data_IF_774600703498
#
_entry.id   IF_774600703498
#
_cell.length_a   1.000
_cell.length_b   1.000
_cell.length_c   1.000
_cell.angle_alpha   90.00
_cell.angle_beta   90.00
_cell.angle_gamma   90.00
#
_symmetry.space_group_name_H-M   'P 1'
#
loop_
_entity.id
_entity.type
_entity.pdbx_description
1 polymer ?
#
# COMPACT_ATOMS: atom_id res chain seq x y z
N UNK A 1 18.60 -4.46 -15.45
CA UNK A 1 17.47 -5.93 -15.78
C UNK A 1 16.43 -4.63 -15.43
N UNK A 2 15.39 -5.20 -16.29
CA UNK A 2 13.81 -4.47 -15.50
C UNK A 2 13.28 -4.90 -14.29
N UNK A 3 12.93 -4.00 -13.48
CA UNK A 3 12.58 -4.09 -11.78
C UNK A 3 11.17 -5.13 -11.85
N UNK A 4 11.06 -5.06 -10.76
CA UNK A 4 10.04 -6.30 -10.31
C UNK A 4 9.13 -4.68 -9.49
N UNK A 5 7.73 -5.15 -9.43
CA UNK A 5 6.75 -4.48 -8.77
C UNK A 5 5.47 -5.42 -8.28
N UNK A 6 5.96 -5.07 -6.54
CA UNK A 6 5.30 -5.74 -5.67
C UNK A 6 3.81 -4.88 -5.50
N UNK A 7 2.49 -5.00 -5.87
CA UNK A 7 1.23 -4.56 -5.40
C UNK A 7 0.48 -5.28 -4.54
N UNK A 8 -0.41 -4.55 -3.41
CA UNK A 8 -1.79 -5.19 -3.03
C UNK A 8 -2.96 -5.17 -4.28
N UNK A 9 -3.46 -6.60 -4.43
CA UNK A 9 -4.28 -6.71 -5.36
C UNK A 9 -5.51 -6.89 -4.65
N UNK A 10 -5.34 -6.84 -3.34
CA UNK A 10 -7.24 -6.35 -2.63
C UNK A 10 -7.10 -4.58 -2.25
N UNK A 11 -7.75 -4.44 -1.33
CA UNK A 11 -7.92 -3.43 -0.80
C UNK A 11 -7.00 -2.90 0.21
N UNK A 12 -5.88 -3.59 0.43
CA UNK A 12 -4.59 -3.11 1.57
C UNK A 12 -4.60 -3.81 2.05
N UNK A 13 -3.54 -4.53 2.56
CA UNK A 13 -3.44 -5.29 4.21
C UNK A 13 -3.22 -6.78 3.46
N UNK A 14 -2.94 -6.95 2.68
CA UNK A 14 -2.30 -8.18 1.68
C UNK A 14 -1.83 -9.06 2.43
N UNK A 15 -0.47 -8.28 3.21
CA UNK A 15 0.89 -8.94 3.90
C UNK A 15 2.15 -8.19 3.03
N UNK A 16 1.77 -7.39 2.16
CA UNK A 16 2.92 -6.87 1.18
C UNK A 16 4.24 -7.00 1.87
N UNK A 17 4.29 -5.83 3.28
CA UNK A 17 5.82 -5.34 4.00
C UNK A 17 5.96 -6.86 4.19
N UNK A 18 5.94 -8.43 3.83
CA UNK A 18 6.45 -9.96 4.20
C UNK A 18 7.52 -9.89 2.68
N UNK A 19 6.29 -10.05 1.56
CA UNK A 19 6.83 -10.55 -0.16
C UNK A 19 7.35 -9.37 -0.08
N UNK A 20 7.37 -7.58 0.12
CA UNK A 20 8.46 -6.87 0.23
C UNK A 20 9.71 -7.16 0.57
N UNK A 21 9.67 -7.54 1.84
CA UNK A 21 10.81 -7.70 3.07
C UNK A 21 11.68 -8.98 2.42
N UNK A 22 11.08 -9.81 1.71
CA UNK A 22 11.52 -11.06 1.11
C UNK A 22 12.38 -10.39 0.02
N UNK A 23 11.77 -10.05 -1.04
CA UNK A 23 12.81 -9.45 -2.34
C UNK A 23 13.50 -8.22 -2.08
N UNK A 24 13.59 -7.66 -1.17
CA UNK A 24 14.37 -6.43 -0.50
C UNK A 24 15.23 -7.10 -0.18
N UNK A 25 15.78 -8.17 0.49
CA UNK A 25 17.15 -8.91 0.77
C UNK A 25 17.78 -9.09 -0.23
N UNK A 26 17.00 -9.56 -1.56
CA UNK A 26 17.82 -9.89 -2.78
C UNK A 26 18.16 -8.44 -3.80
N UNK A 27 17.12 -7.64 -3.50
CA UNK A 27 17.10 -6.13 -4.40
C UNK A 27 18.70 -5.60 -3.94
N UNK A 28 18.90 -4.54 -5.01
CA UNK A 28 20.07 -3.59 -5.02
C UNK A 28 19.29 -2.10 -4.32
N UNK A 29 18.57 -1.89 -5.45
CA UNK A 29 17.24 -0.28 -4.82
C UNK A 29 15.71 -1.15 -4.64
N UNK A 30 15.70 -0.46 -3.44
CA UNK A 30 13.83 -0.18 -3.38
C UNK A 30 13.67 0.81 -3.36
N UNK A 31 12.16 1.17 -4.14
CA UNK A 31 11.42 2.54 -4.58
C UNK A 31 10.06 2.30 -3.81
N UNK A 32 10.02 3.22 -3.26
CA UNK A 32 8.44 3.56 -3.08
C UNK A 32 8.35 4.92 -4.20
N UNK A 33 7.03 5.00 -4.88
CA UNK A 33 6.41 5.09 -5.84
C UNK A 33 5.33 5.93 -5.81
N UNK A 34 4.45 5.88 -4.62
CA UNK A 34 3.27 6.57 -4.42
C UNK A 34 2.71 6.30 -2.71
N UNK A 35 1.55 7.56 -2.70
CA UNK A 35 0.98 7.88 -1.08
C UNK A 35 2.21 8.42 -0.29
N UNK A 36 2.19 8.26 0.71
CA UNK A 36 2.64 8.74 1.94
C UNK A 36 2.84 8.29 2.97
N UNK A 37 2.78 8.87 4.32
CA UNK A 37 2.82 8.52 6.10
C UNK A 37 1.40 7.29 6.13
N UNK A 38 0.29 7.55 4.75
CA UNK A 38 -0.54 6.74 5.00
C UNK A 38 -0.56 5.76 4.98
N UNK A 39 0.73 4.93 4.26
CA UNK A 39 1.41 3.65 4.05
C UNK A 39 2.09 3.25 5.50
N UNK A 40 1.69 2.08 5.96
CA UNK A 40 2.49 1.65 7.49
C UNK A 40 2.72 0.30 7.23
N UNK A 41 3.51 -0.61 7.28
CA UNK A 41 3.66 -2.02 7.52
C UNK A 41 4.99 -2.45 8.74
N UNK A 42 4.87 -3.59 9.54
CA UNK A 42 5.61 -3.86 10.13
C UNK A 42 6.40 -5.14 9.46
N UNK A 43 7.64 -4.81 9.59
CA UNK A 43 8.12 -5.55 9.12
C UNK A 43 9.53 -6.04 10.54
N UNK A 44 9.65 -7.60 10.19
CA UNK A 44 10.15 -8.66 11.63
C UNK A 44 11.57 -8.81 10.95
N UNK A 45 12.22 -8.18 11.46
CA UNK A 45 14.19 -8.46 10.82
C UNK A 45 15.09 -8.81 12.48
N UNK A 46 15.95 -9.99 12.15
CA UNK A 46 16.47 -10.15 13.26
C UNK A 46 15.75 -10.38 14.86
N UNK A 47 14.60 -10.88 14.63
CA UNK A 47 13.73 -10.83 16.26
C UNK A 47 13.03 -9.46 16.50
N UNK A 48 13.83 -8.28 15.66
CA UNK A 48 13.07 -6.58 16.24
C UNK A 48 12.00 -6.89 15.11
N UNK A 49 10.64 -5.69 15.74
CA UNK A 49 9.55 -5.59 15.07
C UNK A 49 10.43 -3.80 14.41
N UNK A 50 10.37 -3.24 12.88
CA UNK A 50 9.82 -1.88 12.90
C UNK A 50 8.66 -1.80 12.00
N UNK A 51 8.02 -0.80 12.29
CA UNK A 51 7.21 -0.03 11.76
C UNK A 51 8.05 1.59 11.12
N UNK A 52 7.60 1.33 9.58
CA UNK A 52 8.03 1.86 8.16
C UNK A 52 6.77 2.34 7.53
N UNK A 53 6.68 3.28 7.56
CA UNK A 53 5.38 4.24 6.91
C UNK A 53 6.14 5.33 5.35
N UNK A 54 7.36 6.12 5.41
CA UNK A 54 7.61 6.84 3.93
C UNK A 54 8.80 5.98 3.74
N UNK A 55 9.39 5.55 4.33
CA UNK A 55 11.06 5.32 4.29
C UNK A 55 10.82 3.33 3.23
N UNK A 56 11.49 3.45 2.23
CA UNK A 56 11.33 2.19 1.74
C UNK A 56 11.60 0.87 2.75
N UNK A 57 10.95 -0.46 2.74
CA UNK A 57 11.52 -1.50 3.36
C UNK A 57 12.74 -2.09 3.38
N UNK A 58 13.70 -1.70 2.16
CA UNK A 58 14.65 -1.74 2.09
C UNK A 58 15.90 -1.21 2.83
N UNK A 59 15.74 -0.34 3.40
CA UNK A 59 16.80 0.13 4.78
C UNK A 59 17.11 -0.40 6.00
N UNK A 60 16.22 -1.63 5.87
CA UNK A 60 16.29 -2.77 7.19
C UNK A 60 17.63 -3.49 6.37
N UNK A 61 17.89 -3.81 5.11
CA UNK A 61 18.82 -4.67 4.77
C UNK A 61 20.11 -3.88 4.55
N UNK A 62 21.14 -4.25 4.67
CA UNK A 62 22.78 -3.49 4.64
C UNK A 62 22.77 -3.54 3.21
N UNK A 63 23.50 -2.25 2.63
CA UNK A 63 24.24 -2.05 1.42
C UNK A 63 23.16 -1.51 0.30
N UNK A 64 21.15 -1.62 0.51
CA UNK A 64 20.57 -1.58 -0.18
C UNK A 64 20.58 0.28 -0.54
N UNK A 65 20.53 0.40 -1.86
CA UNK A 65 20.15 2.17 -1.97
C UNK A 65 18.17 1.98 -1.47
N UNK A 66 18.08 3.31 -1.34
CA UNK A 66 16.20 3.14 -0.80
C UNK A 66 15.83 4.72 -1.45
N UNK A 67 14.60 4.83 -2.36
CA UNK A 67 14.24 5.75 -3.37
C UNK A 67 12.83 6.05 -2.47
N UNK A 68 12.71 7.36 -1.92
CA UNK A 68 11.38 7.77 -1.85
C UNK A 68 11.01 8.66 -3.18
N UNK A 69 10.21 8.34 -4.13
CA UNK A 69 9.88 8.64 -5.50
C UNK A 69 9.11 10.01 -5.65
N UNK A 70 9.07 10.37 -7.20
CA UNK A 70 8.29 12.12 -7.22
C UNK A 70 6.68 11.56 -7.28
N UNK A 71 6.17 10.20 -7.06
CA UNK A 71 5.29 9.92 -7.12
C UNK A 71 4.30 10.42 -5.76
N UNK A 72 4.83 10.40 -4.58
CA UNK A 72 4.64 10.57 -3.14
C UNK A 72 4.66 11.90 -2.77
N UNK A 73 3.67 11.79 -1.50
CA UNK A 73 3.34 13.00 -0.84
C UNK A 73 4.24 12.63 0.27
N UNK A 74 4.88 13.73 0.74
CA UNK A 74 6.13 13.66 1.87
C UNK A 74 5.66 14.59 3.19
N UNK A 75 5.18 14.38 4.14
CA UNK A 75 5.24 14.90 5.44
C UNK A 75 6.72 15.32 6.08
N UNK A 76 7.67 15.94 6.11
CA UNK A 76 9.10 16.67 5.92
C UNK A 76 9.29 16.19 7.87
N UNK A 77 8.54 16.68 8.75
CA UNK A 77 8.42 16.09 9.99
C UNK A 77 8.64 14.54 10.21
N UNK A 78 7.27 14.15 9.74
CA UNK A 78 7.30 12.66 10.08
C UNK A 78 8.23 12.18 9.39
N UNK A 79 9.27 12.19 8.78
CA UNK A 79 10.68 11.66 7.37
C UNK A 79 11.47 11.75 8.48
N UNK A 80 11.56 12.96 9.01
CA UNK A 80 12.83 13.05 10.21
C UNK A 80 12.69 12.54 11.17
N UNK A 81 11.46 12.15 12.09
CA UNK A 81 11.32 11.62 13.11
C UNK A 81 10.97 9.75 12.68
N UNK A 82 10.33 9.49 11.72
CA UNK A 82 10.81 8.24 10.95
C UNK A 82 12.92 7.80 11.00
N UNK A 83 13.53 9.01 10.11
CA UNK A 83 14.98 8.98 10.23
C UNK A 83 15.37 8.30 11.42
N UNK A 84 15.56 9.38 12.45
CA UNK A 84 15.92 9.39 13.82
C UNK A 84 15.29 8.43 14.78
N UNK A 85 14.37 7.65 14.64
CA UNK A 85 13.52 6.33 15.22
C UNK A 85 14.80 5.04 14.10
N UNK A 86 14.69 4.73 12.95
CA UNK A 86 15.40 3.79 12.71
C UNK A 86 17.11 4.37 12.94
N UNK A 87 17.96 5.12 13.31
CA UNK A 87 19.06 5.37 13.96
C UNK A 87 19.32 5.49 14.91
N UNK A 88 18.28 5.12 15.92
CA UNK A 88 18.13 4.58 17.23
C UNK A 88 18.48 3.38 18.06
N UNK A 89 18.01 2.66 16.50
CA UNK A 89 18.23 1.29 16.31
C UNK A 89 19.49 1.09 15.23
N UNK A 90 20.60 1.96 15.60
CA UNK A 90 21.64 1.62 14.57
C UNK A 90 21.89 1.38 13.29
N UNK A 91 20.35 1.82 12.51
CA UNK A 91 20.05 1.36 11.01
C UNK A 91 21.05 3.42 10.26
N UNK A 92 21.68 2.53 9.65
CA UNK A 92 22.33 3.69 8.39
C UNK A 92 21.20 3.99 7.49
N UNK A 93 20.83 4.98 7.81
CA UNK A 93 19.54 6.17 6.98
C UNK A 93 20.15 6.67 5.87
N UNK A 94 20.81 7.59 6.50
CA UNK A 94 21.49 9.06 5.81
C UNK A 94 21.82 8.76 4.16
N UNK A 95 23.12 7.74 4.61
CA UNK A 95 23.84 7.21 3.59
C UNK A 95 23.51 6.36 2.34
N UNK A 96 22.21 6.27 2.63
CA UNK A 96 21.43 5.17 1.83
C UNK A 96 19.84 5.39 1.79
N UNK A 97 19.05 6.58 2.19
CA UNK A 97 18.15 6.93 1.36
C UNK A 97 18.12 8.09 0.83
N UNK A 98 17.50 8.27 -0.62
CA UNK A 98 17.31 9.27 -1.56
C UNK A 98 16.36 9.67 -1.51
N UNK A 99 15.56 10.98 -1.92
CA UNK A 99 14.84 11.90 -2.16
C UNK A 99 14.37 12.42 -2.94
N UNK A 100 13.36 11.85 -3.94
CA UNK A 100 12.99 12.83 -4.85
C UNK A 100 12.79 14.49 -4.61
N UNK A 101 13.63 15.20 -5.48
CA UNK A 101 13.57 16.43 -5.71
C UNK A 101 12.16 17.18 -5.94
N UNK A 102 11.34 16.21 -6.58
CA UNK A 102 10.03 16.48 -7.07
C UNK A 102 8.84 15.89 -6.39
N UNK A 103 9.03 15.58 -5.29
CA UNK A 103 8.18 14.72 -4.34
C UNK A 103 7.17 16.14 -3.68
N UNK A 104 6.04 15.40 -3.86
CA UNK A 104 5.11 16.99 -3.22
C UNK A 104 5.37 16.67 -1.48
N UNK A 105 4.58 18.02 -0.74
CA UNK A 105 4.86 17.99 0.66
C UNK A 105 3.56 17.96 1.10
N UNK A 106 3.45 17.15 2.24
CA UNK A 106 1.98 17.34 3.41
C UNK A 106 2.36 18.26 4.18
N UNK A 107 2.00 19.43 3.82
CA UNK A 107 2.10 20.80 4.99
C UNK A 107 1.01 20.33 6.26
N UNK A 108 1.04 21.52 7.44
CA UNK A 108 0.23 20.95 8.33
C UNK A 108 -1.19 21.49 7.99
N UNK A 109 -1.92 22.68 7.20
CA UNK A 109 -3.53 22.64 6.78
C UNK A 109 -3.51 21.55 5.84
N UNK A 110 -2.69 20.64 5.19
CA UNK A 110 -2.97 19.57 4.69
C UNK A 110 -3.77 18.57 5.36
N UNK A 111 -3.17 18.39 6.80
CA UNK A 111 -3.70 17.22 7.69
C UNK A 111 -4.93 18.22 8.25
N UNK A 112 -5.15 19.18 8.55
CA UNK A 112 -6.51 19.84 9.32
C UNK A 112 -7.57 19.92 8.25
N UNK A 113 -7.33 20.46 7.03
CA UNK A 113 -8.05 20.10 5.89
C UNK A 113 -9.14 18.43 5.68
N UNK A 114 -7.51 17.55 6.09
CA UNK A 114 -8.46 16.13 5.63
C UNK A 114 -9.04 15.31 6.95
N UNK A 115 -8.67 16.36 7.89
CA UNK A 115 -9.73 16.10 8.99
C UNK A 115 -10.97 16.72 9.16
N UNK A 116 -11.46 17.85 8.77
CA UNK A 116 -12.61 18.79 8.71
C UNK A 116 -13.18 18.43 8.04
N UNK A 117 -12.76 18.09 6.29
CA UNK A 117 -13.48 17.92 5.23
C UNK A 117 -14.13 16.18 5.87
N UNK A 118 -13.40 15.16 6.44
CA UNK A 118 -13.97 13.70 7.33
C UNK A 118 -15.13 14.74 7.91
N UNK A 119 -14.78 15.20 9.30
CA UNK A 119 -15.76 15.71 10.10
C UNK A 119 -17.22 16.73 9.23
N UNK A 120 -17.19 17.01 8.06
CA UNK A 120 -17.89 17.95 7.33
C UNK A 120 -18.78 16.71 6.72
N UNK A 121 -18.23 15.88 6.19
CA UNK A 121 -18.92 14.63 5.17
C UNK A 121 -19.87 13.97 6.52
N UNK A 122 -19.87 13.96 7.63
CA UNK A 122 -20.50 12.86 8.39
C UNK A 122 -20.47 11.37 7.95
N UNK A 123 -21.64 10.97 8.04
CA UNK A 123 -21.76 9.62 7.93
C UNK A 123 -21.52 9.24 6.19
N UNK A 124 -21.19 10.13 5.25
CA UNK A 124 -20.47 10.15 4.22
C UNK A 124 -18.58 10.19 3.95
N UNK A 125 -18.65 10.14 5.00
CA UNK A 125 -16.92 9.87 5.16
C UNK A 125 -15.89 8.57 4.82
N UNK A 126 -14.89 8.76 4.31
CA UNK A 126 -14.20 8.17 3.61
C UNK A 126 -13.67 6.71 4.87
N UNK A 127 -13.29 7.68 5.50
CA UNK A 127 -12.63 6.96 6.66
C UNK A 127 -11.08 7.51 6.39
N UNK A 128 -10.31 8.57 6.67
CA UNK A 128 -9.06 8.79 6.05
C UNK A 128 -8.35 8.49 7.21
N UNK A 129 -7.12 8.79 6.87
CA UNK A 129 -6.12 8.03 8.01
C UNK A 129 -5.45 9.35 8.42
N UNK A 130 -6.53 10.58 8.21
CA UNK A 130 -5.87 12.57 8.07
C UNK A 130 -4.56 12.55 8.41
N UNK A 131 -3.75 11.68 7.18
CA UNK A 131 -2.38 12.30 7.21
C UNK A 131 -2.28 13.71 6.43
N UNK A 132 -3.23 14.25 5.72
CA UNK A 132 -3.07 15.13 4.93
C UNK A 132 -2.85 14.78 2.95
N UNK A 133 -3.17 13.27 2.97
CA UNK A 133 -2.94 12.70 1.92
C UNK A 133 -3.93 12.93 0.75
N UNK A 134 -4.84 13.22 0.77
CA UNK A 134 -5.55 13.45 -0.13
C UNK A 134 -5.69 15.18 -0.36
N UNK A 135 -5.99 16.20 0.61
CA UNK A 135 -5.61 17.72 0.31
C UNK A 135 -4.24 17.97 -0.76
N UNK A 136 -2.86 17.02 0.04
CA UNK A 136 -1.31 17.29 -0.86
C UNK A 136 -2.12 16.70 -2.23
N UNK A 137 -2.54 15.67 -2.61
CA UNK A 137 -2.74 15.30 -3.92
C UNK A 137 -3.73 16.10 -4.93
N UNK A 138 -4.93 16.77 -4.16
CA UNK A 138 -5.07 18.12 -4.86
C UNK A 138 -4.29 19.42 -5.30
N UNK A 139 -3.83 19.84 -4.33
CA UNK A 139 -2.94 20.68 -4.27
C UNK A 139 -1.38 20.30 -5.91
N UNK A 140 -1.39 19.19 -5.24
CA UNK A 140 -0.75 18.53 -6.39
C UNK A 140 -1.46 18.85 -8.20
N UNK A 141 -2.40 18.21 -8.10
CA UNK A 141 -3.42 18.58 -9.08
C UNK A 141 -3.70 19.90 -9.52
N UNK A 142 -3.96 20.62 -8.78
CA UNK A 142 -4.13 22.39 -8.89
C UNK A 142 -3.37 22.95 -9.53
N UNK A 143 -1.69 22.13 -8.88
CA UNK A 143 -0.83 22.94 -9.30
C UNK A 143 -0.13 23.78 -8.86
N UNK A 144 -0.44 23.82 -7.67
CA UNK A 144 -0.19 25.06 -6.09
C UNK A 144 0.49 24.04 -4.99
N UNK A 145 0.62 22.91 -5.48
CA UNK A 145 1.49 22.02 -3.96
C UNK A 145 3.16 22.79 -4.18
N UNK A 146 3.45 22.77 -2.60
CA UNK A 146 5.12 22.56 -2.33
C UNK A 146 5.73 21.41 -2.52
N UNK A 147 6.86 21.30 -3.52
CA UNK A 147 7.87 20.35 -3.55
C UNK A 147 8.84 20.17 -2.48
N UNK A 148 9.62 19.14 -2.34
CA UNK A 148 10.94 18.83 -2.23
C UNK A 148 12.07 20.17 -2.54
N UNK A 149 12.12 20.26 -3.66
CA UNK A 149 13.33 21.47 -3.88
C UNK A 149 12.91 22.33 -3.90
N UNK A 150 11.53 22.62 -3.49
CA UNK A 150 10.93 24.49 -3.37
C UNK A 150 11.39 24.73 -1.79
N UNK A 151 10.85 23.31 -0.84
CA UNK A 151 11.55 23.36 0.78
C UNK A 151 13.14 23.94 0.84
N UNK A 152 13.41 23.58 -0.17
CA UNK A 152 15.56 23.63 0.08
C UNK A 152 15.84 25.11 -0.10
N UNK A 153 14.74 26.04 -0.34
CA UNK A 153 14.96 27.11 -1.30
C UNK A 153 14.02 28.63 -0.49
N UNK A 154 14.65 28.69 0.93
CA UNK A 154 13.75 29.13 1.74
C UNK A 154 12.95 30.35 1.50
N UNK A 155 13.28 31.28 0.58
CA UNK A 155 12.73 32.58 0.22
C UNK A 155 11.65 32.67 -0.15
N UNK A 156 11.90 31.30 -1.64
CA UNK A 156 10.53 30.85 -2.06
C UNK A 156 9.71 29.61 -1.75
N UNK A 157 10.37 28.74 -0.83
CA UNK A 157 8.86 28.10 0.39
C UNK A 157 8.22 29.59 1.10
N UNK A 158 8.84 30.31 1.59
CA UNK A 158 7.86 31.31 2.43
C UNK A 158 7.03 31.36 1.79
N UNK A 159 7.33 32.43 0.39
CA UNK A 159 6.18 32.68 -0.86
C UNK A 159 5.46 32.11 -0.53
N UNK A 160 5.46 30.54 -1.16
CA UNK A 160 4.66 29.75 -1.64
C UNK A 160 3.61 28.98 0.23
N UNK A 161 4.26 29.12 1.13
CA UNK A 161 3.55 29.24 2.35
C UNK A 161 2.66 30.52 2.57
N UNK A 162 3.21 31.52 2.05
CA UNK A 162 2.44 32.59 2.45
C UNK A 162 1.20 32.56 1.18
N UNK A 163 1.50 32.53 -0.05
CA UNK A 163 0.15 32.46 -0.76
C UNK A 163 -0.58 31.09 -0.98
N UNK A 164 -0.09 30.19 -0.33
CA UNK A 164 -1.49 28.78 0.04
C UNK A 164 -2.28 29.45 0.87
N UNK A 165 -1.50 30.21 2.28
CA UNK A 165 -2.44 29.76 3.22
C UNK A 165 -3.37 30.99 3.08
N UNK A 166 -2.94 32.20 2.11
CA UNK A 166 -4.47 33.01 2.28
C UNK A 166 -5.59 32.22 1.36
N UNK A 167 -5.36 31.60 0.80
CA UNK A 167 -6.61 30.91 0.20
C UNK A 167 -7.00 29.48 1.18
N UNK A 168 -5.84 28.60 1.64
CA UNK A 168 -6.57 27.87 2.36
C UNK A 168 -6.66 27.94 4.05
N UNK A 169 -6.27 28.92 4.58
CA UNK A 169 -7.13 29.29 5.87
C UNK A 169 -8.37 30.12 5.46
N UNK A 170 -8.66 30.94 4.29
CA UNK A 170 -10.51 30.96 4.25
C UNK A 170 -11.19 30.23 4.08
N UNK A 171 -10.58 29.38 3.40
CA UNK A 171 -11.66 27.80 3.75
C UNK A 171 -11.56 27.22 4.93
N UNK A 172 -10.47 26.79 5.53
CA UNK A 172 -10.83 26.74 6.81
C UNK A 172 -11.67 27.27 7.18
N UNK A 173 -11.68 28.59 7.52
CA UNK A 173 -12.15 29.63 8.47
C UNK A 173 -13.85 29.51 7.86
N UNK A 174 -14.22 30.35 6.72
CA UNK A 174 -15.02 30.60 6.06
C UNK A 174 -16.53 29.17 6.12
N UNK A 175 -15.66 28.24 5.67
CA UNK A 175 -16.65 27.10 4.91
C UNK A 175 -16.62 26.30 6.41
N UNK A 176 -15.19 25.88 7.05
CA UNK A 176 -15.19 24.87 8.09
C UNK A 176 -15.57 25.32 8.83
N UNK A 177 -15.63 26.67 9.56
CA UNK A 177 -15.70 27.75 10.44
C UNK A 177 -14.91 26.98 12.17
N UNK A 178 -13.36 26.43 11.76
CA UNK A 178 -12.31 25.90 11.96
C UNK A 178 -11.02 27.14 12.12
N UNK A 179 -10.00 26.98 12.98
CA UNK A 179 -9.10 27.93 13.38
C UNK A 179 -8.12 27.73 11.88
N UNK A 180 -7.48 28.51 11.18
CA UNK A 180 -6.48 28.02 10.29
C UNK A 180 -4.97 28.19 11.07
N UNK A 181 -4.28 27.73 10.18
CA UNK A 181 -2.57 27.00 10.90
C UNK A 181 -1.87 28.81 10.53
N UNK A 182 -0.60 28.85 11.50
CA UNK A 182 -0.02 29.99 11.20
C UNK A 182 1.37 29.23 10.72
N UNK A 183 1.38 30.82 9.51
CA UNK A 183 2.12 31.16 8.67
C UNK A 183 4.06 30.56 9.54
N UNK A 184 4.44 31.35 10.24
CA UNK A 184 5.67 31.29 11.21
C UNK A 184 6.04 30.02 11.54
N UNK A 185 4.80 29.03 12.47
CA UNK A 185 5.19 27.83 12.84
C UNK A 185 5.47 27.25 11.67
N UNK A 186 4.52 27.01 10.57
CA UNK A 186 5.17 26.62 9.53
C UNK A 186 6.48 26.06 9.12
N UNK A 187 6.79 27.47 8.94
CA UNK A 187 8.33 28.38 7.69
C UNK A 187 9.05 27.36 9.38
N UNK A 188 9.51 27.76 10.38
CA UNK A 188 10.37 27.70 11.28
C UNK A 188 10.47 26.13 11.14
N UNK A 189 9.53 25.18 11.15
CA UNK A 189 9.36 23.89 11.61
C UNK A 189 9.90 23.28 10.27
N UNK A 190 9.26 23.47 9.33
CA UNK A 190 9.84 22.94 7.67
C UNK A 190 10.67 23.24 7.44
N UNK A 191 11.21 24.62 7.54
CA UNK A 191 12.58 24.80 7.46
C UNK A 191 13.84 24.16 7.86
N UNK A 192 13.77 23.58 9.18
CA UNK A 192 14.64 22.78 9.85
C UNK A 192 14.44 21.16 9.64
N UNK A 193 13.26 20.98 9.30
CA UNK A 193 13.25 19.60 8.64
C UNK A 193 14.06 19.52 6.70
N UNK A 194 13.93 20.35 6.31
CA UNK A 194 14.64 20.37 5.28
C UNK A 194 16.00 20.18 5.15
N UNK A 195 16.60 21.24 6.41
CA UNK A 195 18.12 21.45 6.33
C UNK A 195 18.49 19.87 6.68
N UNK A 196 17.69 19.09 7.68
CA UNK A 196 17.96 17.55 8.29
C UNK A 196 17.58 16.86 7.09
N UNK A 197 17.23 17.36 5.83
CA UNK A 197 16.94 15.80 4.81
C UNK A 197 17.69 16.40 3.40
N UNK A 198 18.44 17.86 3.74
CA UNK A 198 19.29 17.98 2.43
C UNK A 198 19.88 17.22 1.54
N UNK A 199 21.11 16.80 2.16
CA UNK A 199 22.00 15.82 1.40
C UNK A 199 21.15 14.62 0.91
N UNK A 200 20.10 14.16 1.88
CA UNK A 200 19.38 13.29 0.66
C UNK A 200 18.34 13.59 -0.47
N UNK A 201 18.42 14.70 -0.79
CA UNK A 201 17.27 15.44 -1.77
C UNK A 201 18.28 15.20 -3.17
N UNK A 202 17.81 14.34 -4.55
CA UNK A 202 17.98 14.48 -5.41
C UNK A 202 17.57 14.00 -6.65
N UNK A 203 18.03 14.54 -7.52
CA UNK A 203 17.47 13.89 -8.78
C UNK A 203 17.55 12.08 -8.70
N UNK A 204 16.29 11.33 -8.57
CA UNK A 204 15.71 9.98 -8.20
C UNK A 204 15.63 9.73 -9.77
N UNK A 205 15.08 10.34 -10.46
CA UNK A 205 14.97 9.84 -11.78
C UNK A 205 15.42 9.38 -12.92
N UNK A 206 17.17 9.94 -12.71
CA UNK A 206 18.38 9.73 -13.27
C UNK A 206 19.06 8.76 -12.32
N UNK A 207 18.87 8.62 -11.06
CA UNK A 207 19.28 7.22 -10.16
C UNK A 207 18.86 6.06 -11.01
N UNK A 208 17.51 6.16 -10.79
CA UNK A 208 16.58 5.20 -11.18
C UNK A 208 16.82 4.33 -12.39
N UNK A 209 17.09 5.30 -13.65
CA UNK A 209 17.19 4.70 -14.95
C UNK A 209 18.56 3.98 -15.30
N UNK A 210 19.63 4.79 -14.68
CA UNK A 210 20.79 4.70 -14.78
C UNK A 210 21.06 2.79 -14.05
N UNK A 211 20.59 2.99 -12.84
CA UNK A 211 20.33 1.41 -11.95
C UNK A 211 19.01 0.08 -13.36
N UNK A 212 18.56 0.75 -13.85
CA UNK A 212 17.78 -0.28 -14.63
C UNK A 212 18.45 -0.42 -15.97
N UNK A 213 19.68 0.53 -16.21
CA UNK A 213 19.96 0.36 -17.60
C UNK A 213 21.69 -0.98 -17.15
N UNK A 214 21.80 -0.94 -15.79
CA UNK A 214 23.08 -2.09 -15.57
C UNK A 214 22.15 -3.03 -14.59
N UNK A 215 22.70 -4.18 -14.52
CA UNK A 215 22.44 -5.68 -14.21
C UNK A 215 22.02 -5.46 -12.81
N UNK A 216 21.73 -4.48 -12.18
CA UNK A 216 21.22 -4.55 -10.99
C UNK A 216 19.55 -4.61 -10.82
N UNK A 217 19.39 -5.03 -9.42
CA UNK A 217 18.11 -5.55 -9.11
C UNK A 217 17.01 -4.40 -8.54
N UNK A 218 16.54 -3.99 -9.00
CA UNK A 218 15.87 -2.78 -8.47
C UNK A 218 14.17 -3.76 -8.04
N UNK A 219 13.43 -2.80 -7.03
CA UNK A 219 12.04 -3.29 -6.80
C UNK A 219 11.72 -2.51 -6.29
N UNK A 220 10.14 -2.66 -6.85
CA UNK A 220 9.30 -1.27 -6.39
C UNK A 220 8.27 -1.73 -5.92
N UNK A 221 8.37 -1.08 -4.38
CA UNK A 221 7.21 -1.34 -3.83
C UNK A 221 6.18 -0.19 -3.77
N UNK A 222 5.04 -1.10 -3.55
CA UNK A 222 3.36 -0.80 -3.44
C UNK A 222 2.79 -0.77 -2.58
N UNK A 223 2.32 0.66 -1.79
CA UNK A 223 1.30 0.89 -1.17
C UNK A 223 0.14 0.60 -1.14
N UNK A 224 -0.81 0.78 -0.23
CA UNK A 224 -2.18 0.33 -0.30
C UNK A 224 -2.31 -0.77 -1.39
N UNK A 225 -3.77 -1.11 -2.21
CA UNK A 225 -4.12 -2.09 -3.13
C UNK A 225 -4.50 -1.58 -4.45
N UNK A 226 -4.82 -2.41 -5.31
CA UNK A 226 -5.56 -2.15 -6.53
C UNK A 226 -7.22 -1.21 -6.17
N UNK A 227 -7.46 -2.36 -5.31
CA UNK A 227 -9.26 -1.83 -5.14
C UNK A 227 -9.39 -0.27 -4.47
N UNK A 228 -8.06 0.21 -3.69
CA UNK A 228 -8.06 1.73 -3.18
C UNK A 228 -7.49 2.77 -4.41
N UNK A 229 -7.01 1.83 -5.59
CA UNK A 229 -6.52 3.30 -6.57
C UNK A 229 -7.56 4.12 -7.06
N UNK A 230 -7.04 5.33 -7.19
CA UNK A 230 -8.30 6.20 -7.42
C UNK A 230 -8.96 6.23 -8.72
N UNK A 231 -8.44 5.76 -9.77
CA UNK A 231 -9.33 5.41 -10.80
C UNK A 231 -9.97 4.26 -10.57
N UNK A 232 -9.09 2.94 -10.74
CA UNK A 232 -9.57 1.44 -10.63
C UNK A 232 -9.84 1.16 -9.30
N UNK A 233 -9.82 1.98 -8.50
CA UNK A 233 -10.93 1.71 -6.96
C UNK A 233 -12.32 1.71 -7.29
N UNK A 234 -12.59 1.15 -5.78
CA UNK A 234 -14.01 1.35 -5.39
C UNK A 234 -14.14 3.04 -5.08
N UNK A 235 -13.81 3.89 -6.04
CA UNK A 235 -14.70 4.83 -5.93
C UNK A 235 -15.98 5.04 -5.88
N UNK A 236 -15.83 6.47 -4.36
CA UNK A 236 -15.14 7.40 -3.93
C UNK A 236 -14.20 6.92 -2.89
N UNK A 237 -14.39 5.51 -1.83
CA UNK A 237 -13.87 4.93 -0.79
C UNK A 237 -12.25 4.58 -1.27
N UNK A 238 -11.13 5.13 -1.95
CA UNK A 238 -10.10 5.26 -2.37
C UNK A 238 -9.35 6.07 -1.91
N UNK A 239 -7.85 5.78 -2.32
CA UNK A 239 -6.82 7.00 -1.88
C UNK A 239 -6.77 7.35 -2.47
N UNK A 240 -6.01 8.68 -3.03
CA UNK A 240 -5.80 10.07 -4.00
C UNK A 240 -4.63 9.36 -4.53
N UNK A 241 -4.05 8.04 -5.17
CA UNK A 241 -2.95 7.78 -5.79
C UNK A 241 -3.38 6.57 -6.44
N UNK A 242 -1.99 5.87 -7.05
CA UNK A 242 -2.15 5.03 -7.59
C UNK A 242 -1.08 3.83 -7.11
N UNK A 243 -1.95 3.04 -6.05
CA UNK A 243 -1.23 1.95 -6.03
C UNK A 243 -0.54 0.61 -7.31
N UNK A 244 -1.92 0.86 -8.29
CA UNK A 244 -1.29 -0.19 -9.67
C UNK A 244 0.30 -0.42 -9.95
N UNK A 245 0.48 -1.06 -10.70
CA UNK A 245 1.38 -1.45 -11.58
C UNK A 245 2.25 -0.41 -12.42
N UNK A 246 1.36 0.24 -12.78
CA UNK A 246 1.25 1.67 -13.64
C UNK A 246 1.83 2.79 -13.23
N UNK A 247 1.56 2.73 -11.73
CA UNK A 247 1.42 4.18 -10.58
C UNK A 247 3.47 4.17 -10.67
N UNK A 248 4.23 3.08 -10.94
CA UNK A 248 5.55 3.22 -10.89
C UNK A 248 5.81 4.01 -11.94
N UNK A 249 5.40 3.96 -13.23
CA UNK A 249 6.08 4.78 -14.50
C UNK A 249 5.93 5.93 -13.89
N UNK A 250 4.83 6.59 -13.50
CA UNK A 250 4.61 8.41 -12.94
C UNK A 250 5.04 8.51 -11.94
N UNK A 251 5.52 7.55 -10.93
CA UNK A 251 5.68 7.83 -9.74
C UNK A 251 7.23 7.67 -8.90
N UNK A 252 8.10 6.97 -10.09
CA UNK A 252 9.18 6.69 -10.23
C UNK A 252 10.21 7.60 -11.27
N UNK A 253 9.82 8.09 -12.57
CA UNK A 253 9.82 8.63 -13.49
C UNK A 253 10.71 7.26 -14.52
N UNK A 254 9.80 6.25 -14.65
CA UNK A 254 10.96 5.22 -15.33
C UNK A 254 9.77 4.66 -16.26
N UNK A 255 10.46 4.55 -17.45
CA UNK A 255 9.34 4.20 -19.02
C UNK A 255 8.97 2.77 -18.68
N UNK A 256 7.37 2.23 -18.88
CA UNK A 256 7.01 1.34 -18.82
C UNK A 256 8.05 -0.13 -19.27
N UNK A 257 8.43 -0.09 -20.28
CA UNK A 257 9.51 -0.70 -21.02
C UNK A 257 10.60 -1.28 -19.93
N UNK A 258 10.70 -0.79 -18.79
CA UNK A 258 11.45 -1.02 -17.69
C UNK A 258 10.55 -1.53 -16.39
N UNK A 259 9.59 -2.10 -16.30
CA UNK A 259 9.06 -3.38 -15.58
C UNK A 259 9.00 -4.16 -16.17
N UNK A 260 9.75 -5.86 -15.25
CA UNK A 260 9.61 -7.00 -15.79
C UNK A 260 8.49 -7.72 -15.42
N UNK A 261 8.60 -7.97 -14.26
CA UNK A 261 7.28 -8.63 -13.45
C UNK A 261 6.51 -7.93 -12.99
N UNK A 262 5.74 -8.33 -12.50
CA UNK A 262 4.07 -7.75 -11.18
C UNK A 262 3.71 -8.45 -10.45
N UNK A 263 4.33 -8.88 -9.61
CA UNK A 263 3.61 -9.73 -8.29
C UNK A 263 2.27 -9.03 -7.38
N UNK A 264 1.30 -9.44 -7.44
CA UNK A 264 0.07 -9.13 -6.90
C UNK A 264 0.20 -9.95 -5.37
N UNK A 265 0.28 -9.49 -4.34
CA UNK A 265 -0.01 -9.88 -2.97
C UNK A 265 -1.18 -10.14 -2.58
N UNK A 266 -1.71 -11.25 -2.62
CA UNK A 266 -3.31 -11.52 -2.53
C UNK A 266 -3.50 -12.25 -1.26
N UNK A 267 -4.13 -12.01 -0.23
CA UNK A 267 -4.85 -12.59 0.89
C UNK A 267 -5.61 -13.58 0.82
N UNK A 268 -5.20 -15.09 1.06
CA UNK A 268 -6.24 -16.16 1.24
C UNK A 268 -7.81 -15.85 1.34
N UNK A 269 -8.37 -14.92 2.09
CA UNK A 269 -9.19 -14.17 2.24
C UNK A 269 -9.41 -12.64 2.07
N UNK A 270 -9.98 -11.99 2.09
CA UNK A 270 -10.44 -10.60 1.47
C UNK A 270 -11.04 -9.49 3.06
N UNK A 271 -10.47 -8.82 3.45
CA UNK A 271 -10.89 -7.94 4.44
C UNK A 271 -11.03 -6.38 3.87
N UNK A 272 -11.66 -5.64 4.46
CA UNK A 272 -11.66 -4.37 4.34
C UNK A 272 -11.59 -3.34 5.43
N UNK A 273 -10.54 -2.16 5.59
CA UNK A 273 -10.64 -1.58 6.90
C UNK A 273 -12.01 -0.48 6.82
N UNK A 274 -12.18 0.14 5.64
CA UNK A 274 -13.05 1.35 5.46
C UNK A 274 -14.45 0.76 5.11
N UNK A 275 -15.76 1.60 4.73
CA UNK A 275 -16.66 1.63 3.98
C UNK A 275 -16.73 1.14 2.77
N UNK A 276 -17.84 1.07 2.09
CA UNK A 276 -18.02 0.41 1.01
C UNK A 276 -18.72 -0.35 0.71
N UNK A 277 -18.90 -1.52 -0.39
CA UNK A 277 -19.51 -2.85 -0.87
C UNK A 277 -18.50 -3.30 -0.83
N UNK A 278 -18.86 -4.83 -0.06
CA UNK A 278 -18.19 -5.97 0.43
C UNK A 278 -19.07 -7.01 -0.01
N UNK A 279 -18.96 -7.67 -1.55
CA UNK A 279 -20.02 -8.65 -1.56
C UNK A 279 -19.31 -10.16 -0.97
N UNK A 280 -18.33 -10.57 -0.38
CA UNK A 280 -17.89 -11.77 0.55
C UNK A 280 -17.88 -11.51 1.24
N UNK A 281 -17.90 -10.53 2.47
CA UNK A 281 -18.53 -10.28 3.87
C UNK A 281 -18.89 -11.45 4.22
N UNK A 282 -18.56 -11.94 5.71
CA UNK A 282 -18.90 -12.67 6.20
C UNK A 282 -19.31 -12.04 7.15
N UNK A 283 -20.76 -12.43 8.28
CA UNK A 283 -21.72 -12.13 8.71
C UNK A 283 -21.78 -12.79 10.17
N UNK A 284 -21.48 -14.29 10.09
CA UNK A 284 -21.46 -15.32 10.86
C UNK A 284 -20.13 -15.35 11.34
N UNK A 285 -20.30 -16.79 12.60
CA UNK A 285 -19.19 -17.16 13.44
C UNK A 285 -17.43 -17.11 12.79
N UNK A 286 -17.94 -17.64 11.64
CA UNK A 286 -16.54 -17.93 10.65
C UNK A 286 -16.22 -16.53 10.10
N UNK A 287 -16.89 -15.75 9.88
CA UNK A 287 -16.42 -14.16 9.82
C UNK A 287 -15.23 -13.48 10.97
N UNK A 288 -15.64 -13.45 12.34
CA UNK A 288 -15.54 -13.47 13.38
C UNK A 288 -14.17 -14.10 13.89
N UNK A 289 -13.88 -15.89 13.33
CA UNK A 289 -13.10 -16.64 13.30
C UNK A 289 -11.62 -16.41 12.47
N UNK A 290 -11.78 -15.97 11.44
CA UNK A 290 -10.92 -15.83 10.25
C UNK A 290 -10.41 -14.03 11.21
N UNK A 291 -11.34 -13.31 11.22
CA UNK A 291 -10.58 -12.01 11.98
C UNK A 291 -9.84 -11.94 12.79
N UNK A 292 -10.11 -13.09 14.65
CA UNK A 292 -9.14 -12.97 15.64
C UNK A 292 -7.91 -13.95 15.09
N UNK A 293 -8.30 -15.12 14.42
CA UNK A 293 -7.00 -15.87 14.11
C UNK A 293 -5.83 -15.00 13.20
N UNK A 294 -6.60 -14.24 12.17
CA UNK A 294 -5.71 -13.27 11.06
C UNK A 294 -4.90 -12.24 11.96
N UNK A 295 -5.41 -11.99 13.11
CA UNK A 295 -5.01 -10.43 13.87
C UNK A 295 -5.81 -9.53 13.19
N UNK A 296 -7.15 -9.43 12.66
CA UNK A 296 -7.46 -8.57 11.61
C UNK A 296 -8.16 -7.37 12.16
N UNK A 297 -7.14 -6.28 12.11
CA UNK A 297 -7.23 -4.79 13.53
C UNK A 297 -6.60 -3.67 12.97
N UNK A 298 -6.64 -2.82 12.80
CA UNK A 298 -5.79 -1.75 12.38
C UNK A 298 -4.96 -1.48 13.36
N UNK A 299 -3.80 -1.19 12.87
CA UNK A 299 -2.22 -1.36 13.64
C UNK A 299 -2.31 -0.08 14.48
N UNK A 300 -2.60 1.13 14.39
CA UNK A 300 -2.73 2.59 15.12
C UNK A 300 -4.01 2.30 15.71
N UNK A 301 -4.99 1.76 14.87
CA UNK A 301 -6.86 2.74 15.76
C UNK A 301 -6.83 1.68 16.48
N UNK A 302 -6.87 -0.04 16.57
CA UNK A 302 -7.19 -1.00 16.88
C UNK A 302 -8.56 -1.50 16.47
N UNK A 303 -9.30 -0.57 15.33
CA UNK A 303 -10.59 -0.97 14.96
C UNK A 303 -10.42 -2.45 14.22
N UNK A 304 -11.46 -3.22 14.39
CA UNK A 304 -11.47 -4.76 13.54
C UNK A 304 -11.94 -4.50 12.24
N UNK A 305 -11.71 -5.07 11.66
CA UNK A 305 -11.77 -5.07 9.80
C UNK A 305 -12.74 -6.06 9.65
N UNK A 306 -13.61 -5.71 8.65
CA UNK A 306 -14.44 -6.73 7.83
C UNK A 306 -13.92 -7.81 7.17
N UNK A 307 -14.22 -9.08 7.20
CA UNK A 307 -13.52 -10.17 6.82
C UNK A 307 -14.48 -11.21 5.78
N UNK A 308 -14.05 -12.00 4.54
CA UNK A 308 -14.63 -12.24 3.61
C UNK A 308 -13.95 -13.05 3.11
N UNK A 309 -14.68 -14.10 2.37
CA UNK A 309 -14.08 -14.76 1.18
C UNK A 309 -13.62 -14.78 0.67
N UNK A 310 -12.13 -15.54 -0.04
CA UNK A 310 -11.42 -14.40 -1.44
C UNK A 310 -12.44 -14.49 -2.43
N UNK A 311 -12.27 -13.51 -3.01
CA UNK A 311 -13.13 -12.68 -4.19
C UNK A 311 -12.47 -12.86 -5.69
N UNK A 312 -12.76 -13.86 -6.05
CA UNK A 312 -12.13 -14.28 -7.95
C UNK A 312 -12.21 -13.08 -9.10
N UNK A 313 -13.16 -12.40 -8.57
CA UNK A 313 -14.07 -11.25 -9.47
C UNK A 313 -13.21 -9.89 -9.34
N UNK A 314 -12.54 -9.97 -8.16
CA UNK A 314 -11.64 -8.66 -7.72
C UNK A 314 -9.98 -9.12 -8.39
N UNK A 315 -10.00 -10.61 -8.15
CA UNK A 315 -8.44 -11.18 -8.38
C UNK A 315 -8.01 -10.58 -10.07
N UNK A 316 -9.54 -11.02 -10.63
CA UNK A 316 -9.14 -11.26 -12.42
C UNK A 316 -9.21 -10.26 -12.61
N UNK A 317 -10.14 -8.94 -12.01
CA UNK A 317 -9.73 -7.51 -12.44
C UNK A 317 -8.27 -6.85 -12.10
N UNK A 318 -7.98 -7.42 -10.75
CA UNK A 318 -6.37 -6.76 -10.59
C UNK A 318 -5.56 -7.33 -11.34
N UNK A 319 -5.55 -8.72 -11.83
CA UNK A 319 -4.60 -9.48 -12.84
C UNK A 319 -4.80 -8.36 -13.99
N UNK A 320 -5.76 -8.14 -14.58
CA UNK A 320 -5.92 -7.62 -16.00
C UNK A 320 -5.22 -6.19 -15.66
N UNK A 321 -5.64 -5.11 -14.82
CA UNK A 321 -4.96 -3.51 -14.70
C UNK A 321 -3.10 -3.89 -14.35
N UNK A 322 -3.17 -4.31 -13.83
CA UNK A 322 -1.45 -4.58 -13.22
C UNK A 322 -0.70 -5.03 -14.52
N UNK A 323 -1.44 -6.20 -15.42
CA UNK A 323 -0.40 -7.05 -16.39
C UNK A 323 0.11 -8.42 -15.20
N UNK A 324 -0.38 -8.58 -13.88
CA UNK A 324 0.18 -9.39 -13.18
C UNK A 324 0.71 -10.54 -13.48
N UNK A 325 2.42 -10.97 -13.57
CA UNK A 325 3.25 -11.90 -14.10
C UNK A 325 2.65 -13.22 -12.74
N UNK A 326 2.83 -12.80 -11.85
CA UNK A 326 2.62 -13.67 -10.64
C UNK A 326 1.83 -13.33 -9.63
N UNK A 327 1.44 -13.91 -8.43
CA UNK A 327 1.03 -13.80 -7.20
C UNK A 327 1.84 -14.09 -6.26
N UNK A 328 1.53 -13.97 -5.25
CA UNK A 328 1.64 -13.85 -3.97
C UNK A 328 0.91 -13.98 -2.71
N UNK A 329 0.58 -15.95 -2.24
CA UNK A 329 -0.64 -15.82 -1.45
C UNK A 329 0.01 -15.87 -0.27
N UNK A 330 -0.53 -14.83 0.71
CA UNK A 330 -0.70 -14.83 2.42
C UNK A 330 -1.89 -15.13 3.21
N UNK A 331 -1.16 -15.49 4.22
CA UNK A 331 -1.92 -15.97 5.70
C UNK A 331 -3.23 -17.40 4.97
N UNK A 332 -2.81 -18.20 4.31
CA UNK A 332 -3.40 -19.71 4.37
C UNK A 332 -3.44 -19.89 5.73
N UNK A 333 -2.47 -19.96 6.74
CA UNK A 333 -2.58 -20.80 8.11
C UNK A 333 -3.93 -20.16 8.96
N UNK A 334 -4.33 -19.07 8.24
CA UNK A 334 -5.64 -18.20 9.03
C UNK A 334 -6.63 -19.11 8.99
N UNK A 335 -7.00 -19.81 7.61
CA UNK A 335 -8.18 -20.36 7.23
C UNK A 335 -8.33 -22.54 7.95
N UNK A 336 -7.06 -22.14 8.09
CA UNK A 336 -6.83 -23.81 8.93
C UNK A 336 -7.90 -23.90 9.81
N UNK A 337 -8.15 -25.40 9.97
CA UNK A 337 -9.39 -25.70 11.23
C UNK A 337 -10.72 -25.67 10.46
N UNK A 338 -10.89 -24.86 9.40
CA UNK A 338 -12.34 -24.37 8.88
C UNK A 338 -12.56 -25.88 7.90
N UNK A 339 -14.34 -26.35 7.99
CA UNK A 339 -13.86 -27.88 7.39
C UNK A 339 -14.48 -27.52 5.84
N UNK A 340 -14.86 -26.62 5.52
CA UNK A 340 -15.18 -25.89 3.80
C UNK A 340 -14.57 -24.48 4.00
N UNK A 341 -13.58 -23.95 2.73
CA UNK A 341 -13.48 -22.86 2.38
C UNK A 341 -14.43 -22.83 1.18
N UNK A 342 -15.02 -21.40 1.00
CA UNK A 342 -15.20 -20.53 0.44
C UNK A 342 -14.54 -19.62 -1.03
N UNK A 343 -14.56 -19.53 -1.84
CA UNK A 343 -13.75 -19.30 -3.44
C UNK A 343 -15.34 -18.64 -3.85
N UNK A 344 -15.58 -16.94 -4.24
CA UNK A 344 -16.19 -16.40 -5.13
C UNK A 344 -16.16 -15.96 -6.54
N UNK A 345 -16.97 -16.88 -7.24
CA UNK A 345 -16.34 -16.96 -8.35
C UNK A 345 -16.87 -16.26 -9.50
N UNK A 346 -18.46 -15.46 -9.15
CA UNK A 346 -18.66 -14.57 -9.75
C UNK A 346 -19.69 -13.77 -8.95
N UNK A 347 -20.36 -12.92 -9.55
CA UNK A 347 -21.57 -12.13 -8.84
C UNK A 347 -22.87 -11.99 -9.75
N UNK A 348 -24.28 -12.13 -8.74
CA UNK A 348 -25.26 -12.49 -9.15
C UNK A 348 -26.04 -10.95 -9.27
N UNK A 349 -26.39 -10.22 -9.89
CA UNK A 349 -26.91 -9.15 -10.07
C UNK A 349 -27.91 -9.06 -10.99
N UNK A 350 -29.29 -8.77 -10.10
CA UNK A 350 -30.39 -8.82 -10.96
C UNK A 350 -30.98 -9.76 -11.89
N UNK A 351 -30.61 -10.96 -11.65
CA UNK A 351 -30.39 -12.94 -11.94
C UNK A 351 -29.64 -12.98 -12.85
N UNK A 352 -28.44 -11.98 -12.82
CA UNK A 352 -27.63 -12.40 -14.04
C UNK A 352 -26.19 -12.44 -13.30
N UNK A 353 -25.37 -13.60 -13.99
CA UNK A 353 -24.02 -13.61 -13.29
C UNK A 353 -23.11 -12.56 -14.21
N UNK A 354 -22.63 -11.73 -13.32
CA UNK A 354 -21.42 -11.00 -13.83
C UNK A 354 -20.01 -11.46 -13.23
N UNK A 355 -18.99 -11.53 -13.77
CA UNK A 355 -17.72 -12.27 -13.98
C UNK A 355 -16.61 -11.06 -14.34
N UNK A 356 -17.08 -9.75 -14.12
CA UNK A 356 -16.18 -8.70 -13.99
C UNK A 356 -16.51 -7.87 -12.92
N UNK A 357 -15.44 -7.17 -12.87
CA UNK A 357 -15.75 -6.36 -11.70
C UNK A 357 -16.44 -5.27 -11.79
N UNK A 358 -17.29 -4.67 -11.28
CA UNK A 358 -18.30 -3.53 -11.33
C UNK A 358 -17.92 -2.57 -11.39
N UNK A 359 -17.55 -1.41 -11.79
CA UNK A 359 -17.47 -0.07 -11.61
C UNK A 359 -18.35 0.80 -10.47
N UNK A 360 -20.24 0.40 -10.87
CA UNK A 360 -20.58 0.68 -10.11
C UNK A 360 -20.78 0.65 -8.65
N UNK A 361 -20.62 1.24 -7.59
CA UNK A 361 -20.54 1.30 -6.20
C UNK A 361 -22.28 0.14 -5.85
N UNK A 362 -22.91 1.13 -6.45
CA UNK A 362 -24.59 0.64 -6.56
C UNK A 362 -24.82 -0.91 -7.25
N UNK A 363 -24.06 -1.18 -8.41
CA UNK A 363 -24.54 -2.57 -8.50
C UNK A 363 -23.47 -3.39 -7.75
N UNK A 364 -22.38 -3.00 -7.59
CA UNK A 364 -21.17 -3.79 -6.38
C UNK A 364 -21.94 -4.02 -4.94
N UNK A 365 -22.68 -3.41 -4.83
CA UNK A 365 -23.96 -3.17 -3.36
C UNK A 365 -24.92 -4.43 -3.38
N UNK A 366 -25.29 -4.44 -4.53
CA UNK A 366 -26.62 -4.93 -5.32
C UNK A 366 -26.21 -6.79 -5.07
N UNK A 367 -24.64 -6.97 -5.23
CA UNK A 367 -23.91 -8.53 -5.96
C UNK A 367 -24.16 -9.12 -4.83
N UNK A 368 -24.77 -10.57 -4.91
CA UNK A 368 -24.64 -11.48 -4.53
C UNK A 368 -23.61 -12.25 -4.73
N UNK A 369 -23.03 -13.07 -3.82
CA UNK A 369 -21.47 -13.79 -3.76
C UNK A 369 -21.63 -15.31 -4.60
N UNK A 370 -21.21 -15.73 -5.87
CA UNK A 370 -21.66 -17.04 -5.73
C UNK A 370 -20.33 -17.62 -5.93
N UNK A 371 -20.48 -19.29 -4.56
CA UNK A 371 -19.40 -19.40 -4.13
C UNK A 371 -18.76 -20.83 -4.70
N UNK A 372 -17.92 -21.19 -5.13
CA UNK A 372 -17.64 -22.76 -4.77
C UNK A 372 -16.88 -22.96 -3.42
N UNK A 373 -17.25 -24.42 -3.22
CA UNK A 373 -16.83 -24.76 -1.93
C UNK A 373 -16.05 -25.74 -2.22
N UNK A 374 -14.43 -25.49 -1.28
CA UNK A 374 -13.31 -26.69 -0.86
C UNK A 374 -13.39 -26.99 0.43
N UNK A 375 -12.91 -28.44 0.44
CA UNK A 375 -12.27 -28.83 1.22
C UNK A 375 -11.61 -27.93 2.20
N UNK A 376 -11.90 -27.82 3.24
CA UNK A 376 -10.52 -26.93 3.84
C UNK A 376 -9.24 -27.98 4.67
N UNK A 377 -8.39 -27.43 5.22
CA UNK A 377 -7.27 -27.88 5.77
C UNK A 377 -7.01 -28.32 7.55
N UNK A 378 -6.26 -28.46 8.26
CA UNK A 378 -6.29 -28.67 9.77
C UNK A 378 -5.13 -28.03 10.01
N UNK A 379 -6.25 -27.56 11.67
CA UNK A 379 -4.84 -26.14 12.19
C UNK A 379 -3.34 -26.65 12.07
N UNK A 380 -2.39 -25.74 12.20
CA UNK A 380 -1.18 -26.01 12.45
C UNK A 380 -0.02 -26.06 11.75
N UNK A 381 -0.89 -25.45 10.51
CA UNK A 381 0.03 -25.43 9.13
C UNK A 381 1.51 -24.50 9.14
N UNK A 382 1.04 -23.34 9.92
CA UNK A 382 2.07 -22.43 10.49
C UNK A 382 4.09 -23.26 10.96
N UNK A 383 3.56 -24.62 11.48
CA UNK A 383 4.62 -25.16 11.98
C UNK A 383 5.38 -26.33 10.98
N UNK A 384 4.94 -26.16 9.37
CA UNK A 384 5.38 -26.46 8.40
C UNK A 384 6.89 -25.83 7.63
N UNK A 385 7.40 -26.49 7.70
CA UNK A 385 9.23 -26.18 6.79
C UNK A 385 9.46 -26.47 5.83
N UNK A 386 8.92 -27.47 4.80
CA UNK A 386 8.94 -27.60 3.46
C UNK A 386 7.32 -27.79 2.77
N UNK A 387 7.70 -27.14 1.51
CA UNK A 387 6.41 -27.02 0.64
C UNK A 387 5.89 -28.43 0.60
N UNK A 388 6.85 -29.78 0.10
CA UNK A 388 5.91 -31.10 0.27
C UNK A 388 5.45 -31.22 1.54
N UNK A 389 5.53 -30.74 1.97
CA UNK A 389 4.74 -31.29 4.06
C UNK A 389 2.93 -30.45 3.84
N UNK A 390 3.25 -29.33 3.00
CA UNK A 390 1.77 -28.75 3.30
C UNK A 390 0.39 -29.73 2.60
N UNK A 391 -0.39 -29.49 3.60
CA UNK A 391 -1.60 -30.03 3.22
C UNK A 391 -2.68 -30.37 1.50
N UNK A 392 -2.37 -31.78 1.25
CA UNK A 392 -3.08 -31.47 -0.16
C UNK A 392 -4.32 -30.99 -0.69
N UNK A 393 -4.94 -30.28 0.33
CA UNK A 393 -6.36 -29.50 0.00
C UNK A 393 -5.74 -27.67 0.19
N UNK A 394 -4.46 -28.09 1.19
CA UNK A 394 -4.44 -26.29 0.91
C UNK A 394 -3.40 -26.17 -0.46
N UNK A 395 -2.84 -26.95 -0.76
CA UNK A 395 -2.33 -27.09 -2.43
C UNK A 395 -3.44 -26.79 -3.68
N UNK A 396 -4.52 -27.84 -3.40
CA UNK A 396 -5.82 -27.72 -4.30
C UNK A 396 -6.07 -26.15 -3.90
N UNK A 397 -6.46 -25.38 -3.33
CA UNK A 397 -6.87 -24.25 -3.07
C UNK A 397 -6.46 -23.40 -3.86
N UNK A 398 -5.07 -23.47 -3.45
CA UNK A 398 -3.61 -22.33 -4.46
C UNK A 398 -3.76 -22.77 -5.65
N UNK A 399 -3.80 -24.08 -6.36
CA UNK A 399 -3.84 -24.43 -7.65
C UNK A 399 -5.16 -24.09 -8.35
N UNK A 400 -6.35 -23.65 -7.49
CA UNK A 400 -7.64 -23.46 -7.74
C UNK A 400 -7.76 -21.92 -7.62
N UNK A 401 -6.92 -20.89 -6.79
CA UNK A 401 -6.92 -19.71 -7.39
C UNK A 401 -5.96 -19.29 -8.55
N UNK A 402 -5.00 -20.18 -8.45
CA UNK A 402 -4.27 -20.17 -10.51
C UNK A 402 -5.31 -20.19 -11.28
N UNK A 403 -5.99 -21.04 -11.49
CA UNK A 403 -6.77 -22.06 -12.15
C UNK A 403 -7.93 -20.71 -12.68
N UNK A 404 -8.46 -20.08 -11.86
CA UNK A 404 -9.38 -18.90 -11.72
C UNK A 404 -8.97 -17.49 -12.15
N UNK A 405 -8.20 -17.22 -11.51
CA UNK A 405 -6.78 -16.16 -11.85
C UNK A 405 -6.49 -16.24 -13.43
N UNK A 406 -5.86 -17.10 -13.74
CA UNK A 406 -4.66 -17.49 -14.87
C UNK A 406 -3.52 -17.33 -14.68
N UNK A 407 -3.31 -16.56 -13.51
CA UNK A 407 -1.73 -16.38 -12.70
C UNK A 407 -1.18 -17.47 -12.22
N UNK A 408 0.01 -17.64 -11.93
CA UNK A 408 0.63 -18.72 -11.10
C UNK A 408 1.29 -18.26 -9.85
N UNK A 409 0.94 -18.93 -8.70
CA UNK A 409 1.67 -18.50 -7.10
C UNK A 409 3.10 -18.77 -7.33
N UNK A 410 3.89 -17.80 -7.37
CA UNK A 410 5.38 -17.65 -7.02
C UNK A 410 5.68 -17.75 -5.38
N UNK A 411 4.88 -17.10 -4.64
CA UNK A 411 5.05 -17.28 -3.72
C UNK A 411 4.17 -17.67 -2.04
N UNK A 412 3.92 -18.75 -1.41
CA UNK A 412 3.11 -18.99 -0.49
C UNK A 412 3.56 -18.43 0.94
N UNK A 413 2.30 -17.73 1.86
CA UNK A 413 2.97 -18.20 3.30
C UNK A 413 1.66 -18.41 4.21
N UNK A 414 2.12 -19.05 5.41
CA UNK A 414 1.50 -19.79 6.17
C UNK A 414 2.06 -19.00 7.56
N UNK A 415 2.39 -17.75 7.70
CA UNK A 415 2.11 -17.39 9.01
C UNK A 415 2.85 -15.96 8.65
N UNK A 416 3.15 -15.11 10.23
CA UNK A 416 3.99 -14.15 9.82
C UNK A 416 5.42 -14.12 9.86
N UNK A 417 6.14 -15.50 10.36
CA UNK A 417 7.66 -15.28 10.50
C UNK A 417 7.97 -15.78 9.30
N UNK A 418 9.39 -15.27 8.82
CA UNK A 418 10.33 -15.12 7.63
C UNK A 418 10.37 -16.95 7.15
N UNK A 419 10.31 -17.88 7.99
CA UNK A 419 10.90 -19.64 7.64
C UNK A 419 9.39 -20.08 7.69
N UNK A 420 8.15 -19.46 7.54
CA UNK A 420 6.96 -19.49 7.29
C UNK A 420 6.27 -19.22 5.43
N UNK A 421 7.11 -18.85 4.92
CA UNK A 421 6.91 -18.37 3.47
C UNK A 421 7.91 -19.32 2.11
N UNK A 422 7.18 -20.20 1.67
CA UNK A 422 8.00 -20.95 0.43
C UNK A 422 8.12 -20.20 -1.18
N UNK A 423 9.35 -19.53 -1.63
CA UNK A 423 9.15 -19.30 -2.88
C UNK A 423 9.65 -20.46 -3.46
N UNK A 424 8.12 -20.64 -4.73
CA UNK A 424 7.91 -21.77 -5.62
C UNK A 424 8.65 -21.38 -7.03
N UNK A 425 8.57 -20.24 -7.31
CA UNK A 425 9.09 -19.32 -8.35
C UNK A 425 10.22 -18.49 -8.35
N UNK A 426 11.38 -18.47 -8.79
CA UNK A 426 12.29 -17.46 -8.85
C UNK A 426 11.32 -16.18 -8.92
N UNK A 427 11.72 -15.13 -8.07
CA UNK A 427 11.21 -13.77 -8.48
C UNK A 427 12.40 -12.95 -9.56
N UNK A 428 13.07 -12.87 -8.87
CA UNK A 428 14.59 -12.15 -9.44
C UNK A 428 15.58 -12.22 -10.65
#
# INVERSE_FOLDING_TARGET
MPGIVVIGAQWGDEGKGRIVDFLASRADMVVRYQGGNNAGHTVEVDDKRYKLHLIPSGILHSGKVCIIGNGMVIDPVALVEEIRYLESYGIEVRSRLKISDRAHLIMPYHKLLDEVIEEHKGELQLGTTRRGIGPAYVDKAERMGIRVCDLLEPEYFEEKVEQNLRIKNEIIQKVYGKKGVNKEEIIDLYLKAGEEIREMVCDTTSIIYEFSKSDKKILYEGAQGTLLDVDLGTYPYVTSSHPVAGGVCIGAGVGPTFIDKVVGVVKAYTTRVGKGPFPTEIFDATGDFIREKGYEYGTTTGRPRRCGWLDIVMLRYAVKVNGLSYIAITKLDTLGGINKVKICVGYRYKGKILTDFPASLNVLAECEPVYEELPGWEEGVSRIKKIEELPDNLIKYVERIEELTGVKAAFISIGPGREQGFEITDLF
#
